data_IF_422947775421
#
_entry.id   IF_422947775421
#
_cell.length_a   1.000
_cell.length_b   1.000
_cell.length_c   1.000
_cell.angle_alpha   90.00
_cell.angle_beta   90.00
_cell.angle_gamma   90.00
#
_symmetry.space_group_name_H-M   'P 1'
#
loop_
_entity.id
_entity.type
_entity.pdbx_description
1 polymer ?
#
# COMPACT_ATOMS: atom_id res chain seq x y z
N UNK A 1 -24.09 24.28 22.94
CA UNK A 1 -24.61 24.72 22.33
C UNK A 1 -26.18 24.48 21.27
N UNK A 2 -27.16 24.74 21.88
CA UNK A 2 -28.13 23.98 20.89
C UNK A 2 -29.42 25.23 20.44
N UNK A 3 -29.64 25.18 19.06
CA UNK A 3 -30.56 26.17 18.73
C UNK A 3 -29.68 27.67 18.69
N UNK A 4 -28.71 27.48 17.73
CA UNK A 4 -27.69 28.53 17.49
C UNK A 4 -27.42 28.90 16.15
N UNK A 5 -27.57 30.14 15.60
CA UNK A 5 -27.63 31.02 14.43
C UNK A 5 -25.97 30.70 14.25
N UNK A 6 -25.77 30.14 13.37
CA UNK A 6 -24.16 29.94 13.18
C UNK A 6 -24.05 30.12 11.30
N UNK A 7 -23.77 30.97 11.18
CA UNK A 7 -23.71 31.56 9.81
C UNK A 7 -25.47 31.61 9.44
N UNK A 8 -25.80 31.43 8.24
CA UNK A 8 -27.74 31.01 7.70
C UNK A 8 -27.86 29.89 8.05
N UNK A 9 -27.30 29.43 9.24
CA UNK A 9 -27.79 27.81 9.29
C UNK A 9 -28.08 27.65 11.07
N UNK A 10 -29.01 27.16 11.54
CA UNK A 10 -29.45 26.51 12.38
C UNK A 10 -28.90 25.46 13.06
N UNK A 11 -28.10 25.68 14.18
CA UNK A 11 -27.14 24.55 14.34
C UNK A 11 -27.41 23.88 15.61
N UNK A 12 -28.16 22.23 15.36
CA UNK A 12 -29.12 21.67 16.26
C UNK A 12 -27.79 20.69 16.76
N UNK A 13 -28.00 20.86 18.07
CA UNK A 13 -26.61 19.64 18.69
C UNK A 13 -27.22 18.85 19.73
N UNK A 14 -27.30 17.32 19.62
CA UNK A 14 -28.44 16.18 20.24
C UNK A 14 -27.13 15.38 20.90
N UNK A 15 -27.28 15.15 22.34
CA UNK A 15 -26.46 14.18 22.47
C UNK A 15 -27.39 12.63 22.27
N UNK A 16 -26.52 11.85 21.39
CA UNK A 16 -26.43 10.85 20.85
C UNK A 16 -26.35 9.45 21.62
N UNK A 17 -27.22 8.47 21.81
CA UNK A 17 -26.41 7.40 23.00
C UNK A 17 -25.78 6.41 22.04
N UNK A 18 -25.15 5.44 22.61
CA UNK A 18 -23.90 5.03 21.86
C UNK A 18 -24.79 3.96 21.00
N UNK A 19 -25.94 3.51 21.19
CA UNK A 19 -27.00 2.65 20.73
C UNK A 19 -27.44 2.74 19.28
N UNK A 20 -27.33 4.22 19.26
CA UNK A 20 -27.80 4.66 18.20
C UNK A 20 -26.73 5.37 17.26
N UNK A 21 -25.44 5.00 17.24
CA UNK A 21 -24.39 5.27 16.73
C UNK A 21 -24.23 4.72 15.46
N UNK A 22 -24.77 4.87 14.33
CA UNK A 22 -24.81 3.50 13.26
C UNK A 22 -22.99 3.41 13.10
N UNK A 23 -23.06 2.11 12.68
CA UNK A 23 -21.54 1.50 12.82
C UNK A 23 -20.71 1.97 11.72
N UNK A 24 -21.21 2.60 9.97
CA UNK A 24 -20.74 3.59 9.51
C UNK A 24 -20.14 4.65 9.77
N UNK A 25 -20.43 5.53 10.72
CA UNK A 25 -20.27 6.85 11.12
C UNK A 25 -18.81 7.08 10.45
N UNK A 26 -18.18 6.28 11.11
CA UNK A 26 -16.57 6.82 11.02
C UNK A 26 -15.60 6.18 9.97
N UNK A 27 -16.70 5.32 9.24
CA UNK A 27 -16.23 4.68 7.59
C UNK A 27 -15.15 5.50 7.00
N UNK A 28 -14.09 6.14 6.82
CA UNK A 28 -13.63 6.61 6.27
C UNK A 28 -12.80 8.09 6.99
N UNK A 29 -13.21 8.28 7.74
CA UNK A 29 -12.46 9.46 8.58
C UNK A 29 -11.23 9.33 8.82
N UNK A 30 -10.24 8.15 8.61
CA UNK A 30 -9.27 8.09 8.88
C UNK A 30 -8.45 7.14 7.87
N UNK A 31 -8.77 7.84 6.59
CA UNK A 31 -7.80 7.43 5.36
C UNK A 31 -6.50 7.77 5.48
N UNK A 32 -5.18 7.09 5.30
CA UNK A 32 -4.42 7.27 5.40
C UNK A 32 -3.77 6.60 3.55
N UNK A 33 -3.71 7.87 2.50
CA UNK A 33 -3.27 7.26 1.51
C UNK A 33 -1.75 6.40 1.65
N UNK A 34 -2.13 5.14 1.14
CA UNK A 34 -0.82 4.59 0.64
C UNK A 34 -0.36 5.09 -0.59
N UNK A 35 0.70 5.71 -0.73
CA UNK A 35 1.41 5.38 -1.95
C UNK A 35 2.03 4.56 -2.72
N UNK A 36 1.29 5.04 -4.37
CA UNK A 36 2.06 3.62 -4.90
C UNK A 36 2.85 3.03 -5.21
N UNK A 37 3.87 2.14 -5.35
CA UNK A 37 5.32 1.91 -5.50
C UNK A 37 4.87 1.74 -7.02
N UNK A 38 5.68 2.58 -7.61
CA UNK A 38 5.78 2.71 -8.64
C UNK A 38 6.75 2.08 -9.82
N UNK A 39 7.64 1.90 -8.76
CA UNK A 39 9.11 1.20 -9.11
C UNK A 39 8.87 -0.20 -8.90
N UNK A 40 7.92 -1.25 -7.68
CA UNK A 40 7.72 -2.52 -7.75
C UNK A 40 7.04 -2.80 -9.37
N UNK A 41 6.02 -1.77 -9.66
CA UNK A 41 4.77 -2.03 -11.16
C UNK A 41 5.84 -2.09 -12.17
N UNK A 42 6.47 -0.92 -12.42
CA UNK A 42 7.45 -0.74 -13.37
C UNK A 42 8.13 -1.88 -13.88
N UNK A 43 8.90 -2.70 -12.70
CA UNK A 43 9.77 -3.38 -12.49
C UNK A 43 9.36 -4.53 -13.27
N UNK A 44 8.25 -4.89 -12.46
CA UNK A 44 7.19 -6.30 -13.19
C UNK A 44 6.90 -5.90 -14.46
N UNK A 45 6.79 -5.01 -14.70
CA UNK A 45 5.96 -4.72 -16.41
C UNK A 45 7.25 -5.06 -17.43
N UNK A 46 8.61 -4.43 -17.21
CA UNK A 46 9.54 -4.47 -17.57
C UNK A 46 10.26 -6.10 -17.84
N UNK A 47 9.92 -6.97 -16.43
CA UNK A 47 10.55 -8.14 -16.80
C UNK A 47 9.81 -9.15 -16.78
N UNK A 48 8.24 -8.81 -17.42
CA UNK A 48 7.78 -9.56 -17.52
C UNK A 48 8.08 -10.31 -19.19
N UNK A 49 8.05 -12.08 -19.56
CA UNK A 49 8.20 -12.63 -20.52
C UNK A 49 6.99 -11.69 -21.31
N UNK A 50 7.60 -11.68 -22.61
CA UNK A 50 6.67 -11.62 -23.51
C UNK A 50 6.68 -12.58 -24.98
N UNK A 51 5.60 -12.60 -25.31
CA UNK A 51 5.80 -13.78 -26.38
C UNK A 51 6.34 -13.44 -27.60
N UNK A 52 6.80 -13.81 -28.66
CA UNK A 52 7.32 -13.48 -30.11
C UNK A 52 6.06 -12.25 -31.12
N UNK A 53 4.72 -13.10 -30.57
CA UNK A 53 3.75 -11.82 -31.51
C UNK A 53 3.78 -10.33 -30.46
N UNK A 54 3.56 -10.36 -29.21
CA UNK A 54 3.86 -9.26 -28.21
C UNK A 54 5.31 -8.69 -28.80
N UNK A 55 6.04 -9.58 -28.86
CA UNK A 55 7.56 -8.50 -29.57
C UNK A 55 7.20 -7.78 -30.67
N UNK A 56 6.92 -8.63 -31.63
CA UNK A 56 6.41 -8.04 -32.80
C UNK A 56 5.99 -6.39 -32.69
N UNK A 57 4.60 -6.73 -32.49
CA UNK A 57 4.17 -5.37 -31.73
C UNK A 57 4.48 -4.38 -31.26
N UNK A 58 5.75 -5.01 -29.87
CA UNK A 58 6.09 -4.08 -29.63
C UNK A 58 7.26 -3.04 -30.60
N UNK A 59 8.01 -3.59 -31.17
CA UNK A 59 8.84 -3.58 -32.18
C UNK A 59 8.12 -2.86 -33.01
N UNK A 60 6.71 -2.92 -33.72
CA UNK A 60 5.88 -1.92 -34.65
C UNK A 60 5.44 -0.60 -34.08
N UNK A 61 5.22 -0.70 -32.33
CA UNK A 61 4.96 0.81 -31.82
C UNK A 61 6.21 1.23 -31.56
N UNK A 62 7.70 0.42 -31.56
CA UNK A 62 9.10 1.32 -31.59
C UNK A 62 9.06 2.45 -32.52
N UNK A 63 8.91 1.45 -33.99
CA UNK A 63 9.07 1.94 -35.73
C UNK A 63 8.28 3.02 -35.54
N UNK A 64 6.73 3.35 -34.91
CA UNK A 64 5.55 3.84 -34.78
C UNK A 64 6.00 5.37 -34.22
N UNK A 65 6.92 5.16 -32.99
CA UNK A 65 7.15 6.28 -32.25
C UNK A 65 8.33 7.02 -33.41
N UNK A 66 9.17 6.27 -33.55
CA UNK A 66 10.38 6.67 -34.22
C UNK A 66 9.95 7.82 -35.25
N UNK A 67 9.18 7.35 -36.08
CA UNK A 67 8.85 7.59 -37.04
C UNK A 67 7.94 9.43 -36.97
N UNK A 68 7.57 9.42 -35.82
CA UNK A 68 6.41 10.84 -35.30
C UNK A 68 8.07 11.87 -34.77
N UNK A 69 8.99 11.15 -34.01
CA UNK A 69 10.14 11.72 -33.55
C UNK A 69 10.61 12.42 -34.78
N UNK A 70 11.00 11.91 -36.06
CA UNK A 70 11.94 12.12 -36.82
C UNK A 70 11.20 13.38 -37.62
N UNK A 71 9.99 12.95 -37.87
CA UNK A 71 8.87 14.37 -38.28
C UNK A 71 8.94 15.28 -37.62
N UNK A 72 8.76 15.15 -36.28
CA UNK A 72 8.76 16.41 -35.31
C UNK A 72 9.88 17.27 -35.31
N UNK A 73 11.36 16.52 -35.59
CA UNK A 73 12.42 17.25 -35.50
C UNK A 73 12.82 18.12 -36.56
N UNK A 74 12.30 17.54 -37.86
CA UNK A 74 11.95 17.85 -39.42
C UNK A 74 11.05 19.53 -39.23
N UNK A 75 10.26 19.07 -38.43
CA UNK A 75 8.87 20.06 -38.59
C UNK A 75 9.84 21.34 -37.30
N UNK A 76 10.49 21.02 -36.57
CA UNK A 76 11.27 21.63 -35.64
C UNK A 76 12.54 22.75 -36.55
N UNK A 77 13.31 22.02 -37.83
CA UNK A 77 14.14 22.63 -38.82
C UNK A 77 15.42 22.10 -37.81
N UNK A 78 15.56 21.13 -37.11
CA UNK A 78 16.64 20.52 -36.52
C UNK A 78 17.34 19.83 -37.47
N UNK A 79 18.38 19.83 -38.61
CA UNK A 79 19.13 18.93 -38.94
C UNK A 79 20.17 17.86 -38.33
N UNK A 80 19.35 16.99 -37.65
CA UNK A 80 19.34 15.38 -36.63
C UNK A 80 19.26 14.36 -37.62
N UNK A 81 19.91 13.81 -37.85
CA UNK A 81 19.76 12.43 -38.33
C UNK A 81 19.95 11.57 -36.93
N UNK A 82 18.38 10.82 -36.91
CA UNK A 82 18.14 9.85 -35.83
C UNK A 82 18.82 8.28 -36.11
N UNK A 83 19.34 7.98 -35.10
CA UNK A 83 20.18 6.55 -35.71
C UNK A 83 19.30 5.10 -35.60
N UNK A 84 19.73 4.69 -36.11
CA UNK A 84 18.71 3.29 -36.75
C UNK A 84 18.31 2.44 -35.21
N UNK A 85 17.52 2.15 -34.98
CA UNK A 85 16.76 0.98 -33.93
C UNK A 85 17.48 -0.19 -33.91
N UNK A 86 18.52 -0.25 -32.80
CA UNK A 86 19.57 -1.66 -33.37
C UNK A 86 18.60 -2.85 -32.38
N UNK A 87 18.92 -3.88 -32.37
CA UNK A 87 17.76 -4.90 -31.73
C UNK A 87 16.32 -5.89 -31.91
N UNK A 88 15.76 -5.14 -33.77
CA UNK A 88 14.90 -5.60 -34.28
C UNK A 88 15.22 -6.74 -34.73
N UNK A 89 16.37 -7.55 -35.33
CA UNK A 89 16.02 -8.53 -36.04
C UNK A 89 16.92 -9.68 -34.93
N UNK A 90 16.41 -10.05 -34.09
CA UNK A 90 17.43 -11.02 -32.73
C UNK A 90 15.92 -11.32 -32.49
N UNK A 91 15.47 -12.56 -32.12
CA UNK A 91 14.41 -13.66 -31.22
C UNK A 91 15.23 -13.68 -29.94
N UNK A 92 14.31 -12.51 -28.64
CA UNK A 92 15.33 -12.04 -27.48
C UNK A 92 15.42 -13.56 -26.90
N UNK A 93 16.85 -14.30 -26.26
CA UNK A 93 17.21 -14.61 -25.99
C UNK A 93 16.33 -14.99 -24.47
N UNK A 94 16.23 -16.14 -24.06
CA UNK A 94 15.00 -16.14 -22.86
C UNK A 94 16.27 -15.94 -21.80
N UNK A 95 15.85 -14.87 -20.97
CA UNK A 95 16.01 -14.05 -19.48
C UNK A 95 16.93 -15.15 -18.76
N UNK A 96 17.51 -15.43 -18.55
CA UNK A 96 18.05 -16.18 -17.43
C UNK A 96 17.92 -15.67 -15.96
N UNK A 97 16.61 -16.05 -15.70
CA UNK A 97 16.76 -15.61 -14.16
C UNK A 97 16.74 -16.49 -13.27
N UNK A 98 18.12 -16.62 -12.20
CA UNK A 98 18.27 -16.84 -11.26
C UNK A 98 16.95 -17.34 -10.36
N UNK A 99 16.90 -18.62 -10.36
CA UNK A 99 15.74 -19.47 -9.34
C UNK A 99 16.10 -19.06 -8.17
N UNK A 100 15.90 -18.24 -7.11
CA UNK A 100 16.26 -17.99 -5.71
C UNK A 100 15.68 -19.25 -4.84
N UNK A 101 16.36 -20.24 -5.00
CA UNK A 101 15.95 -22.00 -4.29
C UNK A 101 15.91 -21.46 -2.80
N UNK A 102 15.35 -20.49 -2.30
CA UNK A 102 15.01 -20.51 -0.84
C UNK A 102 13.72 -20.78 -0.57
N UNK A 103 12.60 -21.18 -0.88
CA UNK A 103 11.10 -21.52 -1.25
C UNK A 103 11.06 -22.66 -0.19
N UNK A 104 11.46 -23.94 -0.61
CA UNK A 104 11.17 -24.98 -0.68
C UNK A 104 11.47 -25.64 0.84
N UNK A 105 12.24 -24.96 1.60
CA UNK A 105 12.75 -25.21 2.82
C UNK A 105 11.74 -24.78 3.92
N UNK A 106 10.91 -24.01 3.83
CA UNK A 106 10.00 -23.54 4.39
C UNK A 106 9.08 -24.03 4.83
N UNK A 107 8.18 -24.89 4.37
CA UNK A 107 7.42 -25.81 3.97
C UNK A 107 7.85 -27.20 5.01
N UNK A 108 8.37 -27.77 5.30
CA UNK A 108 8.81 -29.39 5.29
C UNK A 108 9.04 -29.36 7.27
N UNK A 109 8.61 -27.65 7.92
CA UNK A 109 9.21 -28.23 9.80
C UNK A 109 7.86 -27.67 10.20
N UNK A 110 6.78 -28.23 10.95
CA UNK A 110 6.03 -28.27 11.63
C UNK A 110 4.80 -29.44 11.51
N UNK A 111 5.24 -30.47 11.78
CA UNK A 111 4.43 -31.58 12.04
C UNK A 111 4.29 -31.70 13.63
N UNK A 112 3.82 -31.03 14.94
CA UNK A 112 3.40 -31.62 16.28
C UNK A 112 1.99 -31.56 16.45
N UNK A 113 1.95 -33.39 16.37
CA UNK A 113 0.59 -33.34 16.72
C UNK A 113 0.62 -33.29 18.10
N UNK A 114 -1.06 -32.53 18.91
CA UNK A 114 -1.38 -32.20 20.06
C UNK A 114 -2.99 -32.85 19.66
N UNK A 115 -3.56 -33.94 20.62
CA UNK A 115 -4.94 -34.46 20.27
C UNK A 115 -6.00 -33.25 21.14
N UNK A 116 -7.05 -33.71 19.84
CA UNK A 116 -8.48 -33.24 20.27
C UNK A 116 -8.80 -34.41 20.51
N UNK A 117 -9.33 -34.55 21.96
CA UNK A 117 -10.59 -35.56 22.53
C UNK A 117 -11.97 -34.38 21.93
N UNK A 118 -13.29 -34.86 21.50
CA UNK A 118 -14.40 -34.24 21.72
C UNK A 118 -15.18 -34.55 22.61
N UNK A 119 -15.75 -33.98 23.22
CA UNK A 119 -17.27 -34.51 24.07
C UNK A 119 -17.79 -33.36 24.87
N UNK A 120 -18.69 -33.54 23.68
CA UNK A 120 -20.46 -32.66 24.23
C UNK A 120 -20.93 -31.85 25.51
N UNK A 121 -21.40 -30.88 25.36
CA UNK A 121 -22.28 -30.20 25.66
C UNK A 121 -22.69 -31.06 27.08
N UNK A 122 -22.92 -30.33 28.52
CA UNK A 122 -23.85 -30.54 29.52
C UNK A 122 -24.07 -29.23 30.70
N UNK A 123 -25.44 -29.11 30.61
CA UNK A 123 -25.85 -28.02 31.62
C UNK A 123 -25.00 -27.24 32.60
N UNK A 124 -26.18 -25.84 33.12
CA UNK A 124 -25.96 -25.49 34.20
C UNK A 124 -25.27 -25.73 35.75
N UNK A 125 -24.78 -24.39 36.40
CA UNK A 125 -24.30 -24.66 37.31
C UNK A 125 -23.95 -22.40 37.49
N UNK A 126 -24.45 -21.91 38.86
CA UNK A 126 -23.94 -20.43 38.72
C UNK A 126 -22.86 -20.51 39.54
N UNK A 127 -22.04 -19.05 39.67
CA UNK A 127 -21.54 -18.72 40.39
C UNK A 127 -19.40 -19.03 40.10
N UNK A 128 -18.87 -18.28 39.84
CA UNK A 128 -18.55 -16.83 40.69
C UNK A 128 -17.94 -15.52 39.73
N UNK A 129 -18.13 -14.28 40.01
CA UNK A 129 -17.66 -13.12 39.60
C UNK A 129 -16.14 -13.28 39.89
N UNK A 130 -15.15 -13.60 38.69
CA UNK A 130 -13.77 -12.67 39.78
C UNK A 130 -13.42 -11.63 39.13
N UNK A 131 -12.93 -10.51 39.71
CA UNK A 131 -12.68 -9.21 39.94
C UNK A 131 -11.57 -9.07 38.78
N UNK A 132 -11.64 -7.97 38.25
CA UNK A 132 -10.69 -7.30 37.29
C UNK A 132 -9.47 -6.96 37.81
N UNK A 133 -8.19 -7.73 37.88
CA UNK A 133 -7.01 -6.19 38.57
C UNK A 133 -7.10 -5.09 37.86
N UNK A 134 -7.70 -4.13 38.71
CA UNK A 134 -7.71 -2.73 38.98
C UNK A 134 -5.34 -2.50 39.17
N UNK A 135 -5.01 -2.69 38.07
CA UNK A 135 -3.87 -1.88 38.38
C UNK A 135 -3.19 -1.57 36.98
N UNK A 136 -3.55 -0.85 36.26
CA UNK A 136 -2.50 0.12 35.02
C UNK A 136 -1.83 1.01 35.66
N UNK A 137 -0.65 0.97 36.07
CA UNK A 137 0.43 2.30 36.71
C UNK A 137 0.25 3.06 35.26
N UNK A 138 -0.19 4.43 35.48
CA UNK A 138 -0.33 5.39 34.25
C UNK A 138 1.03 5.87 34.23
N UNK A 139 1.75 5.82 33.34
CA UNK A 139 2.93 5.77 32.89
C UNK A 139 2.88 7.46 32.45
N UNK A 140 3.16 7.96 33.42
CA UNK A 140 3.70 9.77 33.47
C UNK A 140 4.24 10.09 32.27
N UNK A 141 4.47 11.31 30.91
CA UNK A 141 5.60 11.32 30.53
C UNK A 141 6.44 12.15 30.91
N UNK A 142 7.69 11.99 31.01
CA UNK A 142 9.08 12.75 31.57
C UNK A 142 8.80 14.40 31.26
N UNK A 143 8.52 15.01 32.02
CA UNK A 143 8.40 16.74 32.28
C UNK A 143 9.85 17.07 32.13
N UNK A 144 10.30 17.37 30.94
CA UNK A 144 11.43 18.24 30.81
C UNK A 144 11.62 17.76 28.83
N UNK A 145 11.36 19.12 28.56
CA UNK A 145 11.59 19.61 27.68
C UNK A 145 12.97 21.05 27.67
N UNK A 146 13.79 20.69 27.14
CA UNK A 146 14.57 21.94 27.19
C UNK A 146 14.65 22.97 26.61
N UNK A 147 14.02 24.03 26.89
CA UNK A 147 13.89 25.58 26.43
C UNK A 147 15.54 25.84 26.80
N UNK A 148 16.16 25.61 25.39
CA UNK A 148 17.46 26.64 25.30
C UNK A 148 17.28 27.61 24.26
N UNK A 149 17.00 28.86 23.88
CA UNK A 149 17.36 29.74 23.33
C UNK A 149 18.31 29.99 23.04
N UNK A 150 19.56 29.93 21.89
CA UNK A 150 20.81 30.72 21.44
C UNK A 150 20.23 31.21 20.49
N UNK A 151 19.87 32.28 20.33
CA UNK A 151 19.83 33.75 19.43
C UNK A 151 21.43 34.04 19.25
N UNK A 152 22.51 33.10 18.11
CA UNK A 152 23.59 33.87 18.18
C UNK A 152 23.60 34.39 16.39
N UNK A 153 23.53 35.87 16.14
CA UNK A 153 24.19 36.46 15.43
C UNK A 153 25.19 36.37 15.31
N UNK A 154 25.85 36.74 13.50
CA UNK A 154 26.93 36.76 13.41
C UNK A 154 27.33 35.56 12.50
#
# INVERSE_FOLDING_TARGET
MHNYLLFEHVLHVHLIPPQKVHLKLWKGFNFRVRPVNWVQIERKRHDKERTVEELKKFMEKIMKRDLKRQKKIEAAGIDYKCPEIEGGGEEPAPKKRKTDQKKVTILNSNHRKGNKKERSQNHLGMEDVHPIPKNHEFIHPPDTWPLETNLKIL
#
